data_IF_944582785948
#
_entry.id   IF_944582785948
#
_cell.length_a   1.000
_cell.length_b   1.000
_cell.length_c   1.000
_cell.angle_alpha   90.00
_cell.angle_beta   90.00
_cell.angle_gamma   90.00
#
_symmetry.space_group_name_H-M   'P 1'
#
loop_
_entity.id
_entity.type
_entity.pdbx_description
1 polymer ?
#
# COMPACT_ATOMS: atom_id res chain seq x y z
N UNK A 1 13.36 -33.59 -52.05
CA UNK A 1 11.81 -33.18 -51.81
C UNK A 1 12.02 -33.63 -50.47
N UNK A 2 12.00 -32.04 -50.01
CA UNK A 2 12.29 -31.46 -48.08
C UNK A 2 11.07 -31.14 -48.22
N UNK A 3 10.18 -30.77 -47.16
CA UNK A 3 8.75 -30.09 -47.17
C UNK A 3 9.08 -29.75 -45.61
N UNK A 4 9.53 -27.97 -45.71
CA UNK A 4 9.87 -27.44 -44.45
C UNK A 4 7.89 -27.09 -44.20
N UNK A 5 7.53 -27.90 -43.24
CA UNK A 5 6.66 -27.57 -42.24
C UNK A 5 6.57 -26.93 -41.38
N UNK A 6 6.24 -24.91 -41.25
CA UNK A 6 6.29 -23.82 -40.75
C UNK A 6 4.84 -24.12 -40.40
N UNK A 7 5.35 -24.48 -38.84
CA UNK A 7 4.14 -24.13 -37.75
C UNK A 7 3.99 -23.42 -37.24
N UNK A 8 2.87 -22.49 -37.50
CA UNK A 8 2.43 -21.54 -37.10
C UNK A 8 1.81 -21.38 -35.46
N UNK A 9 2.83 -20.57 -34.78
CA UNK A 9 2.58 -21.39 -33.13
C UNK A 9 1.28 -19.81 -33.24
N UNK A 10 -0.05 -19.73 -33.46
CA UNK A 10 -0.83 -19.28 -32.68
C UNK A 10 -0.44 -18.28 -31.79
N UNK A 11 -0.14 -17.24 -31.32
CA UNK A 11 0.13 -16.91 -29.92
C UNK A 11 -1.67 -15.91 -29.70
N UNK A 12 -1.62 -16.87 -28.69
CA UNK A 12 -3.82 -16.64 -28.41
C UNK A 12 -3.20 -15.27 -27.65
N UNK A 13 -3.49 -13.62 -28.29
CA UNK A 13 -3.18 -12.77 -27.37
C UNK A 13 -4.78 -13.22 -26.38
N UNK A 14 -3.93 -13.36 -25.62
CA UNK A 14 -4.67 -13.25 -24.31
C UNK A 14 -5.80 -11.35 -23.96
N UNK A 15 -6.42 -11.24 -24.80
CA UNK A 15 -7.30 -9.76 -24.51
C UNK A 15 -7.08 -9.58 -23.26
N UNK A 16 -6.63 -8.20 -22.84
CA UNK A 16 -6.97 -8.39 -21.71
C UNK A 16 -8.18 -7.90 -20.99
N UNK A 17 -8.91 -8.73 -19.95
CA UNK A 17 -10.38 -8.78 -19.51
C UNK A 17 -10.37 -7.51 -18.72
N UNK A 18 -11.36 -6.79 -19.29
CA UNK A 18 -11.50 -5.61 -19.15
C UNK A 18 -12.22 -6.27 -17.91
N UNK A 19 -12.01 -5.74 -16.84
CA UNK A 19 -13.23 -5.75 -15.27
C UNK A 19 -14.43 -5.11 -15.86
N UNK A 20 -15.05 -5.87 -16.00
CA UNK A 20 -16.42 -5.33 -16.85
C UNK A 20 -17.45 -6.02 -15.46
N UNK A 21 -18.95 -5.72 -15.85
CA UNK A 21 -19.86 -6.36 -15.44
C UNK A 21 -19.81 -8.14 -15.60
N UNK A 22 -20.41 -8.52 -14.66
CA UNK A 22 -20.51 -10.31 -14.91
C UNK A 22 -20.87 -10.83 -16.82
N UNK A 23 -20.87 -11.50 -17.32
CA UNK A 23 -21.00 -12.04 -18.62
C UNK A 23 -21.87 -13.45 -18.19
N UNK A 24 -23.60 -12.75 -17.51
CA UNK A 24 -24.35 -14.04 -16.64
C UNK A 24 -24.40 -15.01 -17.74
N UNK A 25 -23.95 -15.37 -19.12
CA UNK A 25 -24.23 -16.05 -19.90
C UNK A 25 -23.05 -17.29 -19.35
N UNK A 26 -21.77 -16.73 -19.11
CA UNK A 26 -20.73 -17.41 -18.77
C UNK A 26 -19.80 -17.77 -17.76
N UNK A 27 -21.00 -17.51 -17.03
CA UNK A 27 -20.69 -17.48 -15.11
C UNK A 27 -20.01 -18.86 -14.61
N UNK A 28 -18.94 -19.04 -14.25
CA UNK A 28 -18.35 -20.32 -14.03
C UNK A 28 -18.40 -20.61 -12.59
N UNK A 29 -18.17 -19.42 -11.72
CA UNK A 29 -17.82 -19.96 -10.10
C UNK A 29 -18.95 -19.54 -9.68
N UNK A 30 -19.27 -20.33 -8.11
CA UNK A 30 -20.02 -20.28 -7.54
C UNK A 30 -20.35 -18.77 -6.97
N UNK A 31 -19.55 -17.80 -6.79
CA UNK A 31 -19.83 -16.52 -6.98
C UNK A 31 -20.47 -16.34 -7.70
N UNK A 32 -20.32 -15.94 -9.13
CA UNK A 32 -20.40 -15.54 -10.26
C UNK A 32 -22.29 -15.68 -10.22
N UNK A 33 -22.48 -17.11 -10.46
CA UNK A 33 -23.53 -17.82 -10.55
C UNK A 33 -24.38 -17.30 -9.54
N UNK A 34 -24.02 -17.03 -8.01
CA UNK A 34 -24.67 -16.34 -7.23
C UNK A 34 -25.38 -14.71 -7.36
N UNK A 35 -24.45 -13.84 -8.15
CA UNK A 35 -24.62 -12.70 -8.71
C UNK A 35 -25.83 -12.84 -9.59
N UNK A 36 -25.21 -13.65 -10.19
CA UNK A 36 -26.12 -13.61 -11.56
C UNK A 36 -28.00 -14.70 -11.09
N UNK A 37 -27.91 -15.29 -10.51
CA UNK A 37 -29.56 -15.95 -10.08
C UNK A 37 -29.89 -14.72 -9.09
N UNK A 38 -29.49 -13.43 -8.34
CA UNK A 38 -30.32 -12.26 -7.68
C UNK A 38 -30.39 -11.44 -8.59
N UNK A 39 -31.31 -10.53 -8.52
CA UNK A 39 -31.51 -9.41 -8.84
C UNK A 39 -30.87 -8.14 -8.63
N UNK A 40 -30.86 -8.36 -7.20
CA UNK A 40 -30.26 -6.82 -7.00
C UNK A 40 -28.51 -6.85 -6.80
N UNK A 41 -27.93 -8.03 -6.91
CA UNK A 41 -26.42 -8.35 -6.83
C UNK A 41 -26.18 -8.00 -8.71
N UNK A 42 -27.21 -8.75 -9.55
CA UNK A 42 -26.80 -8.69 -11.12
C UNK A 42 -26.93 -6.85 -11.47
N UNK A 43 -28.05 -6.40 -10.72
CA UNK A 43 -27.86 -4.66 -10.96
C UNK A 43 -26.86 -3.49 -10.07
N UNK A 44 -26.41 -4.58 -9.25
CA UNK A 44 -25.13 -3.58 -8.30
C UNK A 44 -23.45 -3.83 -9.01
N UNK A 45 -23.39 -5.21 -9.38
CA UNK A 45 -22.03 -5.93 -10.66
C UNK A 45 -22.70 -4.78 -11.93
N UNK A 46 -24.09 -4.28 -12.65
CA UNK A 46 -24.17 -3.71 -13.87
C UNK A 46 -23.62 -2.13 -13.43
N UNK A 47 -23.55 -1.96 -12.64
CA UNK A 47 -23.64 -0.23 -11.31
C UNK A 47 -21.75 -0.18 -11.53
N UNK A 48 -21.23 -1.13 -11.02
CA UNK A 48 -19.90 -1.15 -10.92
C UNK A 48 -19.10 -0.98 -11.97
N UNK A 49 -19.95 -1.86 -13.03
CA UNK A 49 -18.95 -2.36 -14.37
C UNK A 49 -19.28 -0.48 -15.01
N UNK A 50 -20.41 0.23 -14.91
CA UNK A 50 -20.55 1.37 -15.39
C UNK A 50 -19.80 2.47 -14.97
N UNK A 51 -19.63 2.60 -13.16
CA UNK A 51 -18.68 3.43 -12.56
C UNK A 51 -17.26 3.37 -13.24
N UNK A 52 -16.85 2.12 -13.43
CA UNK A 52 -15.66 1.87 -13.80
C UNK A 52 -15.69 2.25 -15.13
N UNK A 53 -16.24 2.18 -16.33
CA UNK A 53 -15.97 2.31 -17.38
C UNK A 53 -16.29 4.10 -17.42
N UNK A 54 -16.97 4.84 -16.79
CA UNK A 54 -16.65 6.24 -16.18
C UNK A 54 -16.19 7.13 -16.34
N UNK A 55 -15.47 5.75 -14.79
CA UNK A 55 -14.09 6.57 -14.64
C UNK A 55 -12.37 6.26 -15.74
N UNK A 56 -12.56 5.49 -16.79
CA UNK A 56 -11.68 5.05 -17.52
C UNK A 56 -12.01 6.15 -18.93
N UNK A 57 -13.01 6.36 -19.01
CA UNK A 57 -13.43 7.82 -19.92
C UNK A 57 -13.19 8.55 -19.43
N UNK A 58 -13.00 9.15 -18.43
CA UNK A 58 -12.12 10.19 -17.11
C UNK A 58 -10.92 10.51 -17.55
N UNK A 59 -9.97 9.63 -18.52
CA UNK A 59 -8.55 10.20 -18.54
C UNK A 59 -7.75 9.59 -20.00
N UNK A 60 -7.37 10.17 -21.01
CA UNK A 60 -6.32 9.71 -22.02
C UNK A 60 -5.00 9.13 -21.44
N UNK A 61 -4.51 9.37 -20.10
CA UNK A 61 -3.62 9.70 -19.77
C UNK A 61 -3.13 8.01 -19.81
N UNK A 62 -2.37 7.42 -20.21
CA UNK A 62 -2.11 6.19 -20.39
C UNK A 62 -1.35 4.89 -19.34
N UNK A 63 -1.01 5.65 -17.90
CA UNK A 63 -0.44 5.42 -17.31
C UNK A 63 -1.06 5.38 -16.20
N UNK A 64 -2.07 6.50 -16.21
CA UNK A 64 -3.25 6.28 -15.07
C UNK A 64 -4.48 5.42 -15.23
N UNK A 65 -4.69 5.45 -16.41
CA UNK A 65 -5.32 3.98 -17.57
C UNK A 65 -4.66 2.61 -17.17
N UNK A 66 -3.98 2.85 -16.90
CA UNK A 66 -2.89 1.39 -16.71
C UNK A 66 -3.15 1.25 -15.11
N UNK A 67 -3.12 2.19 -14.40
CA UNK A 67 -2.99 1.83 -13.14
C UNK A 67 -4.82 1.81 -12.06
N UNK A 68 -5.61 2.33 -13.05
CA UNK A 68 -6.90 1.45 -13.19
C UNK A 68 -7.50 0.70 -13.34
N UNK A 69 -6.86 -0.15 -14.10
CA UNK A 69 -7.04 -1.50 -14.70
C UNK A 69 -6.41 -2.48 -14.24
N UNK A 70 -5.24 -1.76 -13.23
CA UNK A 70 -4.60 -2.71 -12.09
C UNK A 70 -5.22 -2.89 -11.03
N UNK A 71 -5.70 -1.70 -10.65
CA UNK A 71 -6.34 -1.67 -9.10
C UNK A 71 -7.61 -2.48 -9.74
N UNK A 72 -8.94 -2.45 -10.25
CA UNK A 72 -9.64 -2.79 -10.21
C UNK A 72 -9.88 -4.60 -10.91
N UNK A 73 -8.36 -5.01 -11.40
CA UNK A 73 -8.05 -6.28 -11.51
C UNK A 73 -7.91 -6.86 -10.38
N UNK A 74 -6.94 -6.27 -9.44
CA UNK A 74 -6.93 -6.80 -7.76
C UNK A 74 -8.13 -6.94 -6.96
N UNK A 75 -9.37 -5.95 -7.37
CA UNK A 75 -10.39 -5.59 -6.54
C UNK A 75 -11.38 -6.97 -7.13
N UNK A 76 -11.21 -7.15 -8.50
CA UNK A 76 -11.87 -8.29 -8.50
C UNK A 76 -11.16 -9.86 -8.20
N UNK A 77 -9.76 -10.45 -8.44
CA UNK A 77 -9.27 -11.09 -8.53
C UNK A 77 -9.13 -11.50 -6.01
N UNK A 78 -9.53 -10.40 -5.34
CA UNK A 78 -9.58 -10.21 -4.19
C UNK A 78 -10.83 -10.82 -3.90
N UNK A 79 -11.90 -10.19 -4.35
CA UNK A 79 -13.57 -10.58 -4.48
C UNK A 79 -13.30 -11.74 -4.98
N UNK A 80 -13.60 -12.42 -5.97
CA UNK A 80 -13.12 -13.91 -5.79
C UNK A 80 -12.74 -15.21 -5.17
N UNK A 81 -11.60 -14.47 -4.78
CA UNK A 81 -10.71 -15.17 -3.73
C UNK A 81 -11.38 -15.19 -2.55
N UNK A 82 -11.76 -14.20 -1.73
CA UNK A 82 -12.22 -13.47 -0.17
C UNK A 82 -13.91 -14.37 -0.01
N UNK A 83 -14.43 -13.68 -1.13
CA UNK A 83 -15.80 -13.66 -0.86
C UNK A 83 -16.27 -15.15 -1.91
N UNK A 84 -15.39 -15.84 -2.38
CA UNK A 84 -15.92 -16.98 -2.96
C UNK A 84 -16.69 -18.17 -2.77
N UNK A 85 -16.13 -18.24 -1.28
CA UNK A 85 -16.61 -19.53 -0.67
C UNK A 85 -17.21 -19.30 0.50
N UNK A 86 -17.61 -18.13 0.82
CA UNK A 86 -18.57 -18.02 1.99
C UNK A 86 -19.85 -18.44 2.31
N UNK A 87 -20.22 -18.97 3.14
CA UNK A 87 -21.17 -19.62 4.22
C UNK A 87 -22.49 -18.95 3.52
N UNK A 88 -23.34 -19.59 3.04
CA UNK A 88 -24.48 -18.74 1.69
C UNK A 88 -25.73 -17.77 2.52
N UNK A 89 -25.88 -17.94 3.63
CA UNK A 89 -26.44 -17.30 4.68
C UNK A 89 -26.39 -15.73 4.57
N UNK A 90 -25.02 -15.42 4.54
CA UNK A 90 -24.70 -14.29 4.64
C UNK A 90 -23.79 -13.31 3.13
N UNK A 91 -23.12 -14.69 2.86
CA UNK A 91 -22.52 -14.04 1.15
C UNK A 91 -23.28 -13.04 0.83
N UNK A 92 -24.54 -13.18 0.55
CA UNK A 92 -25.25 -12.32 -0.53
C UNK A 92 -25.42 -10.88 -0.22
N UNK A 93 -25.48 -10.85 1.36
CA UNK A 93 -24.84 -9.35 2.02
C UNK A 93 -23.72 -8.53 2.00
N UNK A 94 -22.88 -9.46 2.38
CA UNK A 94 -21.44 -9.02 2.08
C UNK A 94 -21.04 -8.56 0.31
N UNK A 95 -21.36 -9.85 -0.01
CA UNK A 95 -21.00 -9.77 -1.64
C UNK A 95 -21.75 -8.30 -2.34
N UNK A 96 -22.68 -8.19 -1.96
CA UNK A 96 -23.97 -6.26 -2.27
C UNK A 96 -23.31 -5.58 -1.78
N UNK A 97 -22.37 -5.22 -0.19
CA UNK A 97 -22.13 -4.25 0.08
C UNK A 97 -20.83 -3.91 -0.38
N UNK A 98 -19.59 -4.90 -0.71
CA UNK A 98 -18.56 -4.79 -1.33
C UNK A 98 -18.49 -4.92 -2.88
N UNK A 99 -19.84 -5.22 -3.44
CA UNK A 99 -20.17 -4.32 -5.18
C UNK A 99 -20.16 -2.97 -4.77
N UNK A 100 -21.20 -2.80 -4.06
CA UNK A 100 -21.66 -0.84 -3.58
C UNK A 100 -20.78 -0.43 -3.74
N UNK A 101 -19.47 -0.25 -2.25
CA UNK A 101 -18.74 0.09 -1.54
C UNK A 101 -17.46 0.60 -2.80
N UNK A 102 -17.14 -0.59 -3.96
CA UNK A 102 -16.52 -0.25 -4.59
C UNK A 102 -16.86 0.57 -5.88
N UNK A 103 -18.53 0.64 -6.23
CA UNK A 103 -18.75 1.40 -7.11
C UNK A 103 -18.95 2.91 -6.49
N UNK A 104 -19.39 3.41 -5.64
CA UNK A 104 -19.32 4.45 -4.72
C UNK A 104 -17.79 5.28 -4.84
N UNK A 105 -17.03 4.24 -4.66
CA UNK A 105 -15.26 4.75 -4.96
C UNK A 105 -15.03 4.65 -6.23
N UNK A 106 -15.38 4.21 -6.92
CA UNK A 106 -14.97 4.13 -8.70
C UNK A 106 -15.59 5.35 -9.17
N UNK A 107 -16.77 5.87 -8.53
CA UNK A 107 -17.92 6.96 -8.77
C UNK A 107 -17.51 8.43 -8.11
N UNK A 108 -16.35 8.33 -7.30
CA UNK A 108 -16.40 9.38 -6.11
C UNK A 108 -16.05 10.58 -7.30
N UNK A 109 -16.14 12.06 -6.24
CA UNK A 109 -15.45 12.86 -7.13
C UNK A 109 -14.19 13.97 -6.27
N UNK A 110 -13.29 14.38 -6.81
CA UNK A 110 -12.29 15.21 -6.02
C UNK A 110 -13.35 16.45 -5.49
N UNK A 111 -13.12 16.45 -4.18
CA UNK A 111 -13.48 17.27 -3.15
C UNK A 111 -12.54 18.97 -4.05
N UNK A 112 -11.54 19.00 -4.46
CA UNK A 112 -10.92 20.37 -4.99
C UNK A 112 -11.14 20.40 -6.56
N UNK A 113 -11.93 19.14 -7.26
CA UNK A 113 -12.52 19.88 -8.39
C UNK A 113 -13.23 18.14 -8.90
N UNK A 114 -14.80 18.70 -8.19
CA UNK A 114 -15.90 18.07 -8.36
C UNK A 114 -16.04 17.03 -9.87
N UNK A 115 -15.74 17.75 -11.01
CA UNK A 115 -15.92 17.34 -12.54
C UNK A 115 -14.76 16.23 -12.61
N UNK A 116 -13.85 15.81 -11.62
CA UNK A 116 -12.49 14.83 -11.42
C UNK A 116 -13.32 13.98 -10.88
N UNK A 117 -12.99 12.82 -11.10
CA UNK A 117 -13.33 11.87 -10.73
C UNK A 117 -11.95 11.24 -9.64
N UNK A 118 -11.97 11.12 -8.51
CA UNK A 118 -11.37 11.46 -7.11
C UNK A 118 -9.44 10.35 -7.27
N UNK A 119 -9.73 9.10 -8.21
CA UNK A 119 -9.47 8.42 -8.32
C UNK A 119 -7.95 9.14 -9.47
N UNK A 120 -8.60 9.76 -10.25
CA UNK A 120 -7.76 10.07 -11.26
C UNK A 120 -7.13 11.80 -10.30
N UNK A 121 -7.51 12.51 -9.30
CA UNK A 121 -7.03 13.42 -8.99
C UNK A 121 -6.12 13.19 -7.82
N UNK A 122 -6.63 12.05 -7.01
CA UNK A 122 -5.29 11.44 -6.48
C UNK A 122 -3.81 10.73 -7.58
N UNK A 123 -3.90 9.57 -9.05
CA UNK A 123 -2.66 9.73 -9.47
C UNK A 123 -2.28 10.85 -9.67
N UNK A 124 -2.73 12.08 -10.01
CA UNK A 124 -2.26 13.15 -10.73
C UNK A 124 -1.37 13.87 -9.33
N UNK A 125 -1.61 13.45 -8.00
CA UNK A 125 -1.24 13.78 -6.85
C UNK A 125 0.25 13.24 -6.46
N UNK A 126 0.17 12.01 -6.67
CA UNK A 126 0.77 10.84 -6.60
C UNK A 126 2.40 11.43 -7.55
N UNK A 127 1.69 11.79 -8.81
CA UNK A 127 2.63 11.85 -10.09
C UNK A 127 3.49 13.35 -9.72
N UNK A 128 2.55 14.26 -9.07
CA UNK A 128 3.31 15.61 -8.78
C UNK A 128 3.93 15.35 -7.80
N UNK A 129 3.89 14.53 -6.47
CA UNK A 129 4.70 14.57 -5.71
C UNK A 129 5.93 14.21 -5.48
N UNK A 130 5.95 12.83 -6.79
CA UNK A 130 6.87 11.84 -6.85
C UNK A 130 7.94 12.64 -8.07
N UNK A 131 7.76 13.28 -8.77
CA UNK A 131 8.40 14.84 -10.06
C UNK A 131 9.17 15.76 -9.20
N UNK A 132 9.22 15.58 -7.48
CA UNK A 132 10.36 16.21 -6.84
C UNK A 132 11.48 15.43 -6.53
N UNK A 133 11.48 14.32 -7.14
CA UNK A 133 12.76 13.25 -7.00
C UNK A 133 13.43 12.96 -8.00
N UNK A 134 14.47 12.43 -7.94
CA UNK A 134 15.05 12.02 -9.23
C UNK A 134 14.24 10.55 -9.78
N UNK A 135 13.54 10.28 -8.95
CA UNK A 135 13.00 8.48 -9.44
C UNK A 135 14.23 7.91 -9.36
N UNK A 136 13.86 6.77 -10.39
CA UNK A 136 15.08 5.24 -10.20
C UNK A 136 14.50 4.03 -10.59
N UNK A 137 15.15 3.22 -10.87
CA UNK A 137 14.60 1.20 -10.68
C UNK A 137 13.97 0.71 -9.58
N UNK A 138 14.65 1.50 -8.20
CA UNK A 138 14.09 1.49 -6.89
C UNK A 138 12.43 2.00 -6.44
N UNK A 139 12.20 3.03 -7.42
CA UNK A 139 10.69 3.44 -6.97
C UNK A 139 9.62 3.29 -7.48
N UNK A 140 8.25 3.64 -7.46
CA UNK A 140 7.24 2.74 -7.51
C UNK A 140 6.71 1.69 -6.21
N UNK A 141 5.33 1.26 -6.45
CA UNK A 141 4.40 0.48 -5.74
C UNK A 141 4.24 -1.14 -5.68
N UNK A 142 4.31 -1.45 -4.99
CA UNK A 142 3.94 -3.05 -4.69
C UNK A 142 2.87 -3.33 -3.71
N UNK A 143 1.44 -3.50 -4.45
CA UNK A 143 0.12 -3.52 -3.09
C UNK A 143 -0.40 -5.02 -3.72
N UNK A 144 -0.69 -5.13 -2.33
CA UNK A 144 -1.93 -6.34 -2.52
C UNK A 144 -2.96 -6.12 -1.50
N UNK A 145 -3.84 -6.51 -1.98
CA UNK A 145 -5.71 -6.14 -1.49
C UNK A 145 -6.21 -7.24 -1.17
N UNK A 146 -6.98 -7.39 -0.58
CA UNK A 146 -7.53 -8.40 0.50
C UNK A 146 -8.83 -8.06 1.43
N UNK A 147 -9.95 -8.70 1.15
CA UNK A 147 -11.36 -8.65 1.85
C UNK A 147 -10.78 -9.09 3.92
N UNK A 148 -10.63 -8.10 4.40
CA UNK A 148 -10.72 -8.04 6.01
C UNK A 148 -11.82 -8.53 6.29
N UNK A 149 -12.00 -9.25 7.72
CA UNK A 149 -12.49 -9.33 8.72
C UNK A 149 -13.07 -8.16 9.84
N UNK A 150 -14.47 -7.31 9.20
CA UNK A 150 -14.29 -6.62 10.56
C UNK A 150 -15.70 -7.05 11.11
N UNK A 151 -16.07 -7.23 12.03
CA UNK A 151 -17.32 -8.09 12.95
C UNK A 151 -18.01 -9.02 12.07
N UNK A 152 -18.97 -8.40 10.98
CA UNK A 152 -19.50 -9.81 10.32
C UNK A 152 -19.35 -9.35 9.51
N UNK A 153 -18.95 -8.17 9.10
CA UNK A 153 -18.62 -7.63 7.68
C UNK A 153 -17.45 -8.32 6.74
N UNK A 154 -17.09 -7.93 5.23
CA UNK A 154 -16.01 -7.67 4.94
C UNK A 154 -15.37 -6.56 4.43
N UNK A 155 -14.77 -5.93 4.03
CA UNK A 155 -14.04 -4.52 3.95
C UNK A 155 -12.63 -4.62 3.23
N UNK A 156 -12.85 -4.25 1.86
CA UNK A 156 -11.14 -4.19 1.25
C UNK A 156 -10.83 -3.22 1.13
N UNK A 157 -9.23 -3.62 1.76
CA UNK A 157 -8.31 -3.00 2.21
C UNK A 157 -6.63 -3.64 1.50
N UNK A 158 -6.00 -2.42 0.47
CA UNK A 158 -5.09 -2.92 0.26
C UNK A 158 -3.60 -2.48 0.93
N UNK A 159 -2.89 -2.93 1.04
CA UNK A 159 -1.48 -3.16 1.95
C UNK A 159 -0.27 -3.36 0.63
N UNK A 160 1.49 -3.04 1.83
CA UNK A 160 2.04 -3.01 1.10
C UNK A 160 3.14 -1.87 0.51
N UNK A 161 4.02 -1.57 -0.24
CA UNK A 161 5.07 -0.63 -0.51
C UNK A 161 5.34 0.63 -1.23
N UNK A 162 5.72 1.56 -0.51
CA UNK A 162 5.61 2.85 -1.88
C UNK A 162 6.76 3.04 -1.65
N UNK A 163 7.67 3.20 -2.64
CA UNK A 163 8.97 3.36 -2.76
C UNK A 163 9.48 5.15 -3.79
N UNK A 164 10.33 5.40 -2.67
CA UNK A 164 10.61 6.80 -3.86
C UNK A 164 11.89 6.54 -3.98
N UNK A 165 12.99 7.54 -4.22
CA UNK A 165 14.22 7.43 -4.85
C UNK A 165 14.57 8.78 -5.53
N UNK A 166 15.75 9.29 -4.66
CA UNK A 166 16.38 10.93 -4.80
C UNK A 166 17.87 10.56 -4.90
N UNK A 167 18.44 10.44 -6.22
CA UNK A 167 20.18 9.90 -6.31
C UNK A 167 19.99 8.80 -5.72
N UNK A 168 21.06 8.58 -4.74
CA UNK A 168 21.34 6.78 -3.58
C UNK A 168 19.91 7.00 -2.99
N UNK A 169 19.84 8.17 -2.54
CA UNK A 169 18.12 7.93 -1.15
C UNK A 169 17.44 6.45 -1.83
N UNK A 170 17.06 5.89 -1.07
CA UNK A 170 15.36 5.21 -1.12
C UNK A 170 14.45 5.30 0.54
N UNK A 171 13.88 5.82 -0.06
CA UNK A 171 12.62 5.34 1.11
C UNK A 171 11.30 5.31 0.74
N UNK A 172 11.54 4.21 1.65
CA UNK A 172 9.89 3.02 1.63
C UNK A 172 9.03 3.41 3.03
N UNK A 173 7.72 3.38 2.48
CA UNK A 173 6.75 2.98 3.77
C UNK A 173 6.16 1.63 3.16
N UNK A 174 6.02 0.94 4.51
CA UNK A 174 5.32 -0.67 3.85
C UNK A 174 4.45 -0.82 5.22
N UNK A 175 2.96 -1.10 4.50
CA UNK A 175 1.91 -0.91 5.32
C UNK A 175 1.59 -2.44 5.53
N UNK A 176 1.58 -3.40 6.41
CA UNK A 176 1.40 -4.83 6.35
C UNK A 176 -0.11 -4.76 7.29
N UNK A 177 -0.67 -5.86 7.22
CA UNK A 177 -1.89 -6.26 8.03
C UNK A 177 -1.49 -7.65 8.41
N UNK A 178 -1.72 -7.52 10.33
CA UNK A 178 -1.97 -9.09 10.49
C UNK A 178 -2.51 -8.92 12.11
N UNK A 179 -3.51 -9.97 11.93
CA UNK A 179 -4.15 -10.22 13.50
C UNK A 179 -4.85 -8.76 13.95
N UNK A 180 -5.61 -8.35 12.87
CA UNK A 180 -6.39 -7.34 13.62
C UNK A 180 -5.62 -5.54 13.35
N UNK A 181 -4.36 -5.90 13.21
CA UNK A 181 -3.63 -4.53 13.10
C UNK A 181 -2.55 -4.10 12.05
N UNK A 182 -2.87 -2.76 11.69
CA UNK A 182 -2.11 -2.13 10.49
C UNK A 182 -0.70 -2.12 11.02
N UNK A 183 0.75 -2.31 10.76
CA UNK A 183 1.73 -2.12 10.80
C UNK A 183 2.36 -1.13 9.74
N UNK A 184 2.78 -0.06 10.37
CA UNK A 184 3.71 0.62 8.89
C UNK A 184 5.09 0.62 9.47
N UNK A 185 5.53 0.29 8.37
CA UNK A 185 7.31 -0.14 8.32
C UNK A 185 8.08 0.77 7.45
N UNK A 186 8.73 1.81 8.27
CA UNK A 186 9.48 3.11 7.59
C UNK A 186 10.93 2.28 7.14
N UNK A 187 11.27 2.47 6.24
CA UNK A 187 12.54 2.16 5.75
C UNK A 187 13.66 3.52 4.94
N UNK A 188 14.75 3.83 5.62
CA UNK A 188 15.72 4.12 4.66
C UNK A 188 16.49 3.28 4.25
N UNK A 189 17.06 3.41 2.85
CA UNK A 189 17.81 2.69 2.41
C UNK A 189 19.06 3.82 1.59
N UNK A 190 19.96 3.38 1.20
CA UNK A 190 20.60 3.69 0.10
C UNK A 190 21.13 2.34 -1.28
N UNK A 191 21.23 3.34 -2.44
CA UNK A 191 21.77 2.43 -3.20
C UNK A 191 23.74 2.18 -3.87
N UNK A 192 23.80 1.34 -3.26
CA UNK A 192 25.21 0.65 -3.53
C UNK A 192 25.11 -0.60 -4.25
N UNK A 193 26.17 -0.62 -5.14
CA UNK A 193 26.90 -1.79 -6.14
C UNK A 193 25.48 -1.99 -6.62
N UNK A 194 24.65 -1.13 -7.35
CA UNK A 194 23.48 -1.40 -7.91
C UNK A 194 22.26 -2.15 -7.17
N UNK A 195 22.39 -2.13 -6.03
CA UNK A 195 21.51 -2.84 -4.47
C UNK A 195 21.09 -1.39 -3.68
N UNK A 196 19.58 -1.73 -3.49
CA UNK A 196 19.41 -0.74 -1.99
C UNK A 196 19.63 -1.93 -0.83
N UNK A 197 20.66 -1.28 0.14
CA UNK A 197 21.24 -1.47 1.07
C UNK A 197 20.12 -0.61 2.67
N UNK A 198 20.02 -1.18 2.55
CA UNK A 198 19.40 -0.66 4.22
C UNK A 198 19.84 0.14 5.43
N UNK A 199 19.57 1.37 5.64
CA UNK A 199 20.39 1.88 6.37
C UNK A 199 19.65 2.12 7.84
N UNK A 200 18.28 2.18 7.70
CA UNK A 200 17.64 1.90 9.07
C UNK A 200 16.53 1.90 9.01
N UNK A 201 15.70 1.03 9.87
CA UNK A 201 13.98 0.90 9.90
C UNK A 201 13.40 1.22 10.78
N UNK A 202 12.09 1.68 11.06
CA UNK A 202 11.41 1.43 12.01
C UNK A 202 9.59 1.45 12.11
N UNK A 203 9.03 1.24 12.95
CA UNK A 203 7.59 0.92 12.94
C UNK A 203 6.52 1.98 13.29
N UNK A 204 5.75 1.23 12.68
CA UNK A 204 4.11 2.47 13.67
C UNK A 204 3.19 1.46 13.77
N UNK A 205 2.52 1.58 15.03
CA UNK A 205 1.02 0.35 15.16
C UNK A 205 1.52 -0.72 15.54
N UNK A 206 3.02 -0.82 16.20
CA UNK A 206 3.27 -2.35 17.08
C UNK A 206 3.91 -3.49 16.11
N UNK A 207 4.88 -3.32 15.66
CA UNK A 207 5.46 -4.13 15.15
C UNK A 207 7.05 -5.27 15.95
N UNK A 208 7.63 -5.96 15.35
CA UNK A 208 8.94 -6.51 15.86
C UNK A 208 10.05 -5.34 15.90
N UNK A 209 9.97 -4.01 15.41
CA UNK A 209 11.08 -3.15 15.42
C UNK A 209 10.88 -2.62 15.78
N UNK A 210 11.87 -0.93 16.19
CA UNK A 210 12.33 -0.19 17.02
C UNK A 210 10.71 0.95 16.61
N UNK A 211 10.09 1.64 17.88
CA UNK A 211 9.01 2.20 16.97
C UNK A 211 9.79 3.58 16.44
N UNK A 212 9.05 4.42 15.51
CA UNK A 212 9.58 5.49 14.97
C UNK A 212 9.57 6.59 15.42
N UNK A 213 10.69 7.44 15.61
CA UNK A 213 10.92 8.63 16.37
C UNK A 213 10.10 9.77 15.68
N UNK A 214 8.97 10.26 16.45
CA UNK A 214 8.31 11.78 15.98
C UNK A 214 8.03 12.38 17.41
N UNK A 215 7.25 13.85 17.20
CA UNK A 215 6.37 14.68 17.98
C UNK A 215 6.03 13.94 19.28
N UNK A 216 5.15 12.62 19.06
CA UNK A 216 4.10 12.01 19.62
C UNK A 216 5.02 10.88 20.02
N UNK A 217 6.25 10.19 19.75
CA UNK A 217 7.16 9.32 20.15
C UNK A 217 8.72 10.08 20.41
N UNK A 218 9.13 10.85 21.08
CA UNK A 218 10.45 11.15 21.43
C UNK A 218 11.70 10.65 22.17
N UNK A 219 11.16 9.53 22.43
CA UNK A 219 11.71 8.17 22.97
C UNK A 219 12.24 7.08 21.98
N UNK A 220 11.41 7.31 20.52
CA UNK A 220 11.46 6.59 19.14
C UNK A 220 12.83 6.38 19.26
N UNK A 221 13.06 5.47 18.18
CA UNK A 221 14.67 5.14 17.90
C UNK A 221 14.70 4.34 16.30
N UNK A 222 16.16 4.03 16.12
CA UNK A 222 15.76 3.74 14.54
C UNK A 222 16.22 1.88 14.93
N UNK A 223 16.17 0.98 14.70
CA UNK A 223 17.03 0.13 13.94
C UNK A 223 17.94 0.16 13.09
N UNK A 224 18.73 -0.40 13.16
CA UNK A 224 19.84 0.01 12.35
C UNK A 224 20.95 -1.25 12.28
N UNK A 225 21.13 -1.71 10.92
CA UNK A 225 21.94 -3.13 10.45
C UNK A 225 23.20 -2.65 11.47
N UNK A 226 23.56 -4.58 11.52
CA UNK A 226 25.17 -4.05 11.93
C UNK A 226 25.72 -4.60 10.53
N UNK A 227 27.10 -3.47 10.54
CA UNK A 227 28.09 -3.51 9.73
C UNK A 227 28.45 -4.91 9.29
N UNK A 228 28.88 -5.19 7.98
CA UNK A 228 28.17 -5.73 6.87
C UNK A 228 28.29 -7.13 7.38
N UNK A 229 28.59 -8.28 7.93
CA UNK A 229 28.84 -9.13 7.72
C UNK A 229 27.69 -10.50 8.29
N UNK A 230 26.19 -9.98 8.24
CA UNK A 230 25.06 -10.51 8.52
C UNK A 230 24.09 -9.48 7.53
N UNK A 231 24.22 -9.60 6.15
CA UNK A 231 23.03 -8.68 5.22
C UNK A 231 22.55 -9.98 4.59
N UNK A 232 21.62 -10.29 5.35
CA UNK A 232 20.53 -11.39 5.29
C UNK A 232 19.52 -11.04 4.01
N UNK A 233 18.86 -11.72 3.41
CA UNK A 233 18.56 -11.26 1.72
C UNK A 233 17.36 -10.00 2.44
N UNK A 234 17.19 -9.53 3.53
CA UNK A 234 15.95 -8.68 4.29
C UNK A 234 17.13 -7.14 4.41
N UNK A 235 18.55 -7.29 3.60
CA UNK A 235 19.75 -5.97 4.10
C UNK A 235 19.52 -5.59 2.88
N UNK A 236 19.31 -6.57 1.11
CA UNK A 236 19.83 -5.95 0.14
C UNK A 236 18.55 -6.56 -1.04
N UNK A 237 17.88 -5.30 -1.36
CA UNK A 237 17.21 -5.57 -2.33
C UNK A 237 17.18 -5.18 -3.85
N UNK A 238 17.92 -6.13 -4.39
CA UNK A 238 17.79 -6.02 -6.18
C UNK A 238 16.83 -5.71 -6.14
N UNK A 239 16.98 -4.21 -7.53
CA UNK A 239 15.77 -4.04 -8.19
C UNK A 239 14.79 -5.36 -9.12
N UNK A 240 13.53 -5.53 -7.81
CA UNK A 240 12.24 -6.11 -8.68
C UNK A 240 12.20 -5.50 -9.86
N UNK A 241 11.73 -6.23 -10.97
CA UNK A 241 11.20 -5.76 -12.18
C UNK A 241 10.10 -4.59 -12.60
N UNK A 242 10.28 -3.74 -13.71
CA UNK A 242 9.45 -2.84 -13.74
C UNK A 242 8.05 -2.34 -12.56
N UNK A 243 7.77 -1.69 -11.77
CA UNK A 243 7.18 -1.63 -10.80
C UNK A 243 6.28 -0.36 -10.90
N UNK A 244 4.92 -0.47 -10.75
CA UNK A 244 4.02 0.34 -11.09
C UNK A 244 4.27 2.09 -10.24
N UNK A 245 4.35 3.07 -11.15
CA UNK A 245 4.85 4.50 -10.59
C UNK A 245 3.78 4.80 -9.73
N UNK A 246 2.38 4.05 -10.28
CA UNK A 246 1.45 5.24 -9.54
C UNK A 246 0.78 3.85 -9.27
N UNK A 247 -0.46 3.93 -8.16
CA UNK A 247 -1.51 3.30 -7.32
C UNK A 247 -2.07 3.85 -6.28
N UNK A 248 -3.38 4.26 -6.47
CA UNK A 248 -4.19 5.17 -5.53
C UNK A 248 -4.20 4.19 -4.68
N UNK A 249 -4.79 3.43 -4.60
CA UNK A 249 -4.89 2.42 -2.95
C UNK A 249 -3.95 2.27 -2.45
N UNK A 250 -2.73 3.14 -2.52
CA UNK A 250 -1.45 3.14 -1.63
C UNK A 250 -1.16 4.70 -1.17
N UNK A 251 -2.24 5.33 -1.49
CA UNK A 251 -1.94 6.96 -1.65
C UNK A 251 -1.40 7.40 -0.18
N UNK A 252 -0.21 8.24 0.42
CA UNK A 252 0.00 8.83 1.44
C UNK A 252 -0.57 9.74 1.93
N UNK A 253 -0.86 10.15 3.28
CA UNK A 253 -1.29 12.02 3.68
C UNK A 253 -0.44 12.34 3.87
N UNK A 254 -0.93 13.61 4.38
CA UNK A 254 -0.08 14.88 4.74
C UNK A 254 1.63 14.36 5.45
N UNK A 255 1.49 13.46 6.69
CA UNK A 255 2.92 12.97 7.38
C UNK A 255 3.14 12.15 6.73
N UNK A 256 2.65 11.20 5.60
CA UNK A 256 3.91 10.24 5.26
C UNK A 256 4.25 10.86 3.95
N UNK A 257 3.55 12.25 2.87
CA UNK A 257 4.40 12.92 2.60
C UNK A 257 5.28 13.58 2.96
N UNK A 258 5.15 14.43 4.54
CA UNK A 258 6.56 14.85 4.93
C UNK A 258 7.29 13.90 5.09
N UNK A 259 7.34 12.98 5.45
CA UNK A 259 8.31 12.30 6.43
C UNK A 259 9.30 11.41 4.71
N UNK A 260 8.97 11.00 4.05
CA UNK A 260 8.93 10.85 2.52
C UNK A 260 10.11 11.68 1.89
N UNK A 261 9.36 12.96 2.43
CA UNK A 261 10.07 14.74 1.60
C UNK A 261 11.64 14.65 2.53
N UNK A 262 11.53 14.67 3.71
CA UNK A 262 12.24 14.62 4.93
C UNK A 262 13.55 13.45 4.67
N UNK A 263 12.77 12.48 4.50
CA UNK A 263 13.80 11.03 4.49
C UNK A 263 14.69 11.13 2.45
N UNK A 264 14.41 11.77 2.00
CA UNK A 264 14.81 11.74 0.77
C UNK A 264 15.76 12.79 0.68
N UNK A 265 15.67 14.26 0.91
CA UNK A 265 16.27 14.95 1.01
C UNK A 265 17.21 16.09 2.03
N UNK A 266 17.11 15.29 2.89
CA UNK A 266 17.71 15.73 4.50
C UNK A 266 18.58 14.64 4.03
N UNK A 267 20.39 15.20 4.12
CA UNK A 267 21.24 14.73 3.86
C UNK A 267 22.39 14.24 5.22
N UNK A 268 21.05 14.73 6.76
CA UNK A 268 21.82 13.71 7.80
C UNK A 268 20.50 12.90 8.63
N UNK A 269 19.27 12.61 7.28
CA UNK A 269 18.49 11.46 8.01
C UNK A 269 18.94 10.18 7.54
N UNK A 270 18.28 9.21 7.87
CA UNK A 270 17.71 9.44 9.67
C UNK A 270 18.57 9.84 10.70
N UNK A 271 17.36 10.62 12.13
CA UNK A 271 18.54 11.50 12.82
C UNK A 271 19.44 9.94 13.34
N UNK A 272 20.46 10.70 14.52
CA UNK A 272 21.22 9.75 15.23
C UNK A 272 19.60 9.42 16.34
N UNK A 273 19.79 7.85 17.01
CA UNK A 273 18.94 8.34 18.17
C UNK A 273 18.86 8.95 19.27
N UNK A 274 18.00 9.75 20.26
CA UNK A 274 17.85 10.36 21.15
C UNK A 274 18.85 9.66 22.26
N UNK A 275 19.45 10.49 22.49
CA UNK A 275 20.67 10.04 23.69
C UNK A 275 19.80 10.44 24.81
N UNK A 276 19.67 8.95 25.86
CA UNK A 276 18.89 9.18 27.01
C UNK A 276 19.38 10.45 27.46
N UNK A 277 18.48 11.00 28.31
CA UNK A 277 18.61 11.97 29.15
C UNK A 277 19.16 12.03 30.70
N UNK A 278 21.12 12.04 30.65
CA UNK A 278 21.53 11.42 31.66
C UNK A 278 21.05 12.20 33.14
N UNK A 279 20.75 10.61 33.67
CA UNK A 279 20.19 11.07 35.01
C UNK A 279 18.84 10.75 35.40
N UNK A 280 18.61 9.32 35.52
CA UNK A 280 17.98 8.81 36.74
C UNK A 280 18.06 7.62 36.62
N UNK A 281 19.04 6.80 37.32
CA UNK A 281 19.45 5.53 38.02
C UNK A 281 18.39 5.60 38.85
N UNK A 282 17.47 4.43 38.58
CA UNK A 282 16.34 3.77 39.40
C UNK A 282 17.06 2.72 40.47
N UNK A 283 17.44 3.95 41.59
CA UNK A 283 17.97 3.24 42.84
C UNK A 283 18.73 4.80 44.14
N UNK A 284 19.38 5.86 43.20
CA UNK A 284 19.73 6.72 44.16
C UNK A 284 18.60 7.23 44.89
N UNK A 285 18.89 7.05 46.36
CA UNK A 285 17.80 7.75 47.33
C UNK A 285 18.63 8.50 47.85
N UNK A 286 17.27 9.59 47.96
CA UNK A 286 17.67 11.14 47.57
C UNK A 286 18.33 11.52 49.40
N UNK A 287 19.71 12.15 49.27
CA UNK A 287 20.19 12.87 50.42
C UNK A 287 20.01 13.12 51.42
N UNK A 288 20.03 12.42 52.72
CA UNK A 288 19.39 12.62 53.65
C UNK A 288 19.45 13.99 54.31
N UNK A 289 18.29 15.42 54.31
CA UNK A 289 18.47 15.91 54.79
C UNK A 289 19.20 16.55 56.32
N UNK A 290 19.84 17.15 56.14
CA UNK A 290 20.94 17.77 57.23
C UNK A 290 19.51 18.32 58.40
N UNK A 291 19.53 17.96 59.95
CA UNK A 291 18.73 17.95 60.81
C UNK A 291 18.43 20.02 60.58
N UNK A 292 17.16 20.38 61.11
CA UNK A 292 17.07 21.81 61.39
C UNK A 292 17.12 21.88 63.22
N UNK A 293 18.08 22.37 63.55
CA UNK A 293 18.16 23.04 64.49
C UNK A 293 17.56 23.91 65.32
N UNK A 294 16.14 23.56 65.73
CA UNK A 294 15.06 24.54 66.59
C UNK A 294 13.96 24.25 66.34
N UNK A 295 12.92 23.59 67.06
CA UNK A 295 13.36 23.59 68.50
C UNK A 295 12.13 24.90 69.06
N UNK A 296 10.75 25.00 69.11
CA UNK A 296 9.96 25.43 70.02
C UNK A 296 8.68 25.07 69.32
#
# INVERSE_FOLDING_TARGET
>A
MTRLLVAAVAASLLAPSAARAIDCRRAASPLERMICADAALRKADAALGSAYAGLLHGTDDAEIRAMLIASQKRWVAARDTWLGDLDAADARTIVLGAIRARTEDLSGRATSDPARPHWIAAALRQRAFAARFTGGPFAGFDTACYFLPVGQDRVYGCFGSRRFQNGDRVCTLSDDWASGHTTETRTVGRVVDGAVRTVATCTIGGGDDAECPGPENPAGRWTRPAAPAAATASATTAPAGPRALLDVELASDAEAETWLSTCLTDPAYPPPDPVPAAGTEPGSRPPARAGDPNGK
#
